data_IF_937338828496
#
_entry.id   IF_937338828496
#
_cell.length_a   1.000
_cell.length_b   1.000
_cell.length_c   1.000
_cell.angle_alpha   90.00
_cell.angle_beta   90.00
_cell.angle_gamma   90.00
#
_symmetry.space_group_name_H-M   'P 1'
#
loop_
_entity.id
_entity.type
_entity.pdbx_description
1 polymer ?
#
# COMPACT_ATOMS: atom_id res chain seq x y z
N UNK A 1 -13.43 -17.31 28.88
CA UNK A 1 -12.59 -16.17 30.14
C UNK A 1 -11.03 -16.11 29.45
N UNK A 2 -10.64 -15.01 29.53
CA UNK A 2 -9.05 -14.67 28.89
C UNK A 2 -8.23 -15.39 29.92
N UNK A 3 -7.48 -16.11 29.70
CA UNK A 3 -6.31 -16.79 30.16
C UNK A 3 -5.69 -15.26 30.66
N UNK A 4 -5.36 -15.25 31.98
CA UNK A 4 -4.28 -14.36 32.64
C UNK A 4 -2.82 -14.38 31.59
N UNK A 5 -2.56 -13.52 30.81
CA UNK A 5 -1.01 -13.25 30.69
C UNK A 5 -0.31 -12.79 31.63
N UNK A 6 0.98 -13.78 31.94
CA UNK A 6 1.76 -13.13 32.45
C UNK A 6 2.79 -11.79 32.14
N UNK A 7 3.13 -11.32 33.13
CA UNK A 7 3.71 -9.82 32.85
C UNK A 7 5.03 -9.99 31.62
N UNK A 8 5.95 -11.17 32.12
CA UNK A 8 6.68 -11.06 31.37
C UNK A 8 6.50 -11.62 29.96
N UNK A 9 5.77 -12.52 29.65
CA UNK A 9 4.90 -12.83 28.19
C UNK A 9 4.70 -11.59 27.98
N UNK A 10 3.94 -10.80 28.36
CA UNK A 10 3.16 -9.25 27.63
C UNK A 10 4.32 -8.36 27.24
N UNK A 11 5.49 -8.45 28.01
CA UNK A 11 6.64 -7.61 27.70
C UNK A 11 7.33 -8.22 26.98
N UNK A 12 7.57 -9.40 26.55
CA UNK A 12 8.18 -9.86 25.47
C UNK A 12 7.18 -9.79 24.03
N UNK A 13 6.59 -10.01 23.93
CA UNK A 13 5.22 -9.51 22.78
C UNK A 13 5.29 -8.40 22.23
N UNK A 14 5.39 -7.70 23.38
CA UNK A 14 5.41 -6.16 22.58
C UNK A 14 6.45 -5.53 22.50
N UNK A 15 7.70 -5.80 22.83
CA UNK A 15 8.90 -5.93 22.55
C UNK A 15 9.05 -6.42 20.99
N UNK A 16 8.89 -7.50 21.13
CA UNK A 16 8.79 -8.69 19.27
C UNK A 16 7.99 -7.50 18.59
N UNK A 17 6.65 -7.31 18.79
CA UNK A 17 5.70 -6.76 17.97
C UNK A 17 6.26 -4.99 17.59
N UNK A 18 6.97 -4.65 18.54
CA UNK A 18 7.84 -3.40 17.97
C UNK A 18 8.48 -3.38 17.20
N UNK A 19 10.21 -4.38 17.67
CA UNK A 19 11.01 -4.80 16.92
C UNK A 19 10.68 -4.85 15.14
N UNK A 20 9.78 -5.45 15.48
CA UNK A 20 8.88 -6.27 13.70
C UNK A 20 7.97 -4.83 13.23
N UNK A 21 7.74 -4.44 14.02
CA UNK A 21 6.77 -3.14 13.47
C UNK A 21 7.75 -2.00 12.66
N UNK A 22 8.46 -1.81 13.64
CA UNK A 22 9.95 -0.70 13.57
C UNK A 22 10.74 -1.07 12.06
N UNK A 23 11.52 -2.37 11.89
CA UNK A 23 11.86 -2.98 10.96
C UNK A 23 11.03 -2.78 9.50
N UNK A 24 9.64 -3.12 9.58
CA UNK A 24 8.95 -3.06 8.68
C UNK A 24 9.05 -1.94 8.28
N UNK A 25 8.88 -0.73 9.18
CA UNK A 25 8.36 0.86 8.89
C UNK A 25 9.53 1.56 8.25
N UNK A 26 10.84 1.14 9.06
CA UNK A 26 12.19 1.73 8.95
C UNK A 26 12.16 1.93 6.96
N UNK A 27 11.97 1.08 6.05
CA UNK A 27 12.07 1.37 4.58
C UNK A 27 11.23 2.96 4.43
N UNK A 28 10.36 2.83 4.75
CA UNK A 28 8.79 4.05 4.71
C UNK A 28 9.86 5.13 5.35
N UNK A 29 10.55 5.38 6.43
CA UNK A 29 11.06 6.61 7.37
C UNK A 29 12.30 6.72 6.42
N UNK A 30 13.08 5.90 5.65
CA UNK A 30 14.10 6.30 4.94
C UNK A 30 13.17 7.01 4.21
N UNK A 31 12.60 6.83 2.92
CA UNK A 31 11.93 7.38 2.57
C UNK A 31 11.65 8.98 2.25
N UNK A 32 11.14 8.71 3.48
CA UNK A 32 10.53 10.09 3.95
C UNK A 32 11.42 11.37 4.47
N UNK A 33 13.06 10.46 4.59
CA UNK A 33 13.96 11.40 5.05
C UNK A 33 14.44 11.98 3.43
N UNK A 34 14.92 11.15 2.70
CA UNK A 34 15.49 11.17 1.48
C UNK A 34 14.18 12.35 1.00
N UNK A 35 13.15 12.48 1.14
CA UNK A 35 12.05 13.08 0.51
C UNK A 35 12.61 14.88 0.64
N UNK A 36 13.29 14.88 1.75
CA UNK A 36 14.32 16.52 1.91
C UNK A 36 15.71 16.43 1.65
N UNK A 37 15.62 16.03 1.13
CA UNK A 37 17.13 15.87 0.21
C UNK A 37 17.14 15.88 -1.11
N UNK A 38 17.98 17.08 -1.80
CA UNK A 38 17.88 17.35 -3.11
C UNK A 38 19.00 15.76 -3.40
N UNK A 39 18.54 15.52 -5.02
CA UNK A 39 19.15 14.18 -5.76
C UNK A 39 20.41 14.08 -6.06
N UNK A 40 21.45 15.31 -5.91
CA UNK A 40 22.69 14.64 -5.56
C UNK A 40 22.77 14.26 -3.88
N UNK A 41 21.97 15.13 -2.96
CA UNK A 41 22.26 14.47 -1.83
C UNK A 41 21.61 13.07 -1.07
N UNK A 42 20.70 12.55 -1.76
CA UNK A 42 19.45 11.44 -1.86
C UNK A 42 20.48 10.03 -2.21
N UNK A 43 21.91 10.19 -2.62
CA UNK A 43 23.02 9.06 -3.14
C UNK A 43 23.73 9.13 -2.29
N UNK A 44 23.93 9.86 -1.32
CA UNK A 44 24.99 9.63 -0.62
C UNK A 44 25.37 8.27 0.86
N UNK A 45 26.46 8.05 1.05
CA UNK A 45 26.39 7.09 1.83
C UNK A 45 25.49 7.65 3.30
N UNK A 46 24.73 6.66 4.15
CA UNK A 46 23.60 6.87 4.86
C UNK A 46 24.06 8.00 6.13
N UNK A 47 24.99 7.91 6.70
CA UNK A 47 25.76 8.75 7.49
C UNK A 47 25.81 10.00 6.80
N UNK A 48 26.09 10.47 5.80
CA UNK A 48 25.84 11.79 5.24
C UNK A 48 25.14 12.32 4.53
N UNK A 49 24.17 11.40 4.41
CA UNK A 49 22.36 11.77 3.96
C UNK A 49 22.11 12.57 4.80
N UNK A 50 22.25 11.83 6.81
CA UNK A 50 21.62 12.64 7.26
C UNK A 50 22.28 13.68 8.19
N UNK A 51 23.28 14.30 7.71
CA UNK A 51 24.22 15.52 8.14
C UNK A 51 24.05 16.25 7.07
N UNK A 52 23.48 15.49 5.64
CA UNK A 52 23.46 16.82 4.40
C UNK A 52 22.25 17.81 4.68
N UNK A 53 22.14 19.18 4.41
CA UNK A 53 21.16 20.33 5.07
C UNK A 53 19.88 19.62 4.66
N UNK A 54 18.51 19.69 5.61
CA UNK A 54 17.00 20.06 5.10
C UNK A 54 16.56 20.35 4.21
N UNK A 55 15.46 20.50 3.09
CA UNK A 55 15.33 21.34 1.97
C UNK A 55 13.85 20.73 1.81
N UNK A 56 12.92 21.83 1.16
CA UNK A 56 11.88 21.66 0.32
C UNK A 56 12.21 22.00 -0.90
N UNK A 57 13.41 21.91 -1.67
CA UNK A 57 13.73 22.56 -2.70
C UNK A 57 13.48 21.33 -3.79
N UNK A 58 13.24 20.30 -3.61
CA UNK A 58 12.95 18.90 -3.93
C UNK A 58 11.66 18.69 -4.56
N UNK A 59 10.87 19.30 -3.32
CA UNK A 59 9.11 19.42 -3.82
C UNK A 59 8.99 20.40 -5.21
N UNK A 60 9.65 21.63 -4.80
CA UNK A 60 8.84 22.78 -6.31
C UNK A 60 9.38 22.23 -7.16
N UNK A 61 10.71 21.51 -7.45
CA UNK A 61 11.46 21.23 -8.75
C UNK A 61 10.29 20.40 -9.19
N UNK A 62 9.97 19.13 -8.54
CA UNK A 62 9.01 18.39 -8.56
C UNK A 62 7.43 19.05 -9.52
N UNK A 63 6.48 19.83 -8.56
CA UNK A 63 5.45 20.82 -9.14
C UNK A 63 5.87 21.21 -10.30
N UNK A 64 7.09 22.21 -10.75
CA UNK A 64 7.22 22.88 -11.53
C UNK A 64 7.75 21.47 -12.88
N UNK A 65 8.09 20.53 -12.75
CA UNK A 65 9.24 19.65 -13.93
C UNK A 65 7.42 19.00 -14.46
N UNK A 66 6.61 18.86 -13.49
CA UNK A 66 5.55 17.11 -14.01
C UNK A 66 4.52 17.59 -13.35
N UNK A 67 3.92 18.87 -12.57
CA UNK A 67 2.62 19.20 -12.10
C UNK A 67 2.09 17.97 -11.69
N UNK A 68 2.74 17.65 -10.43
CA UNK A 68 2.28 16.57 -9.28
C UNK A 68 1.42 16.56 -8.62
N UNK A 69 0.50 17.69 -8.66
CA UNK A 69 -0.72 17.87 -8.02
C UNK A 69 -1.96 17.54 -9.14
N UNK A 70 -1.51 17.70 -10.00
CA UNK A 70 -2.53 16.83 -11.69
C UNK A 70 -2.48 15.63 -11.51
N UNK A 71 -0.88 14.80 -11.27
CA UNK A 71 -1.15 13.65 -11.49
C UNK A 71 -1.77 12.58 -10.21
N UNK A 72 -0.97 12.78 -8.62
CA UNK A 72 -1.97 13.01 -7.64
C UNK A 72 -3.62 12.81 -8.02
N UNK A 73 -3.85 14.31 -8.07
CA UNK A 73 -5.66 14.36 -8.45
C UNK A 73 -6.00 12.81 -9.55
N UNK A 74 -5.80 12.88 -10.35
CA UNK A 74 -5.80 11.50 -11.25
C UNK A 74 -6.17 10.58 -10.79
N UNK A 75 -4.79 9.82 -9.96
CA UNK A 75 -4.73 8.77 -9.22
C UNK A 75 -5.58 9.01 -7.97
N UNK A 76 -5.81 9.84 -7.16
CA UNK A 76 -7.08 9.47 -6.24
C UNK A 76 -8.03 9.55 -6.99
N UNK A 77 -8.78 10.18 -7.75
CA UNK A 77 -9.98 9.98 -8.72
C UNK A 77 -9.95 8.76 -9.33
N UNK A 78 -9.23 8.19 -10.23
CA UNK A 78 -8.71 6.72 -10.72
C UNK A 78 -9.16 6.14 -9.11
N UNK A 79 -8.22 6.00 -8.43
CA UNK A 79 -8.40 4.31 -7.03
C UNK A 79 -9.50 5.08 -6.62
N UNK A 80 -10.55 5.83 -6.19
CA UNK A 80 -11.72 6.41 -5.66
C UNK A 80 -12.76 5.39 -6.54
N UNK A 81 -12.88 5.81 -7.67
CA UNK A 81 -13.65 6.14 -8.95
C UNK A 81 -13.53 4.26 -9.69
N UNK A 82 -12.90 3.53 -9.56
CA UNK A 82 -12.06 2.36 -10.07
C UNK A 82 -13.13 1.62 -8.88
N UNK A 83 -12.43 1.82 -7.96
CA UNK A 83 -12.88 0.65 -6.48
C UNK A 83 -14.45 1.07 -6.06
N UNK A 84 -15.05 2.41 -6.50
CA UNK A 84 -16.79 2.78 -6.28
C UNK A 84 -17.31 1.60 -7.35
N UNK A 85 -17.14 1.80 -8.68
CA UNK A 85 -17.80 1.13 -9.66
C UNK A 85 -17.51 -0.12 -9.37
N UNK A 86 -16.15 -0.55 -8.64
CA UNK A 86 -16.04 -2.36 -8.86
C UNK A 86 -17.13 -2.88 -7.70
N UNK A 87 -17.11 -2.11 -6.42
CA UNK A 87 -18.26 -2.41 -5.28
C UNK A 87 -19.47 -2.15 -5.99
N UNK A 88 -20.34 -1.21 -6.78
CA UNK A 88 -21.76 -1.12 -7.87
C UNK A 88 -22.01 -2.20 -7.76
N UNK A 89 -20.72 -3.07 -8.62
CA UNK A 89 -21.14 -4.49 -9.49
C UNK A 89 -20.63 -5.80 -8.18
N UNK A 90 -19.57 -5.77 -7.89
CA UNK A 90 -19.23 -6.86 -7.33
C UNK A 90 -20.02 -7.38 -6.11
N UNK A 91 -20.81 -6.12 -5.04
CA UNK A 91 -21.89 -6.28 -3.76
C UNK A 91 -22.77 -6.74 -4.69
N UNK A 92 -24.00 -6.64 -5.22
CA UNK A 92 -24.71 -7.09 -5.88
C UNK A 92 -24.39 -9.08 -6.51
N UNK A 93 -23.41 -8.72 -7.01
CA UNK A 93 -23.06 -10.00 -7.87
C UNK A 93 -22.56 -10.86 -6.66
N UNK A 94 -21.90 -11.04 -5.86
CA UNK A 94 -21.55 -11.57 -4.21
C UNK A 94 -22.69 -11.61 -3.86
N UNK A 95 -24.03 -10.98 -3.70
CA UNK A 95 -25.11 -11.27 -2.59
C UNK A 95 -26.05 -12.56 -4.03
N UNK A 96 -26.26 -12.51 -4.55
CA UNK A 96 -26.52 -13.23 -5.75
C UNK A 96 -26.28 -14.50 -5.62
N UNK A 97 -24.76 -14.26 -5.54
CA UNK A 97 -23.99 -16.22 -5.50
C UNK A 97 -24.16 -16.79 -4.08
N UNK A 98 -24.05 -15.61 -3.23
CA UNK A 98 -23.99 -16.59 -1.74
C UNK A 98 -25.28 -16.55 -0.88
N UNK A 99 -27.00 -16.14 -1.70
CA UNK A 99 -27.67 -16.07 -1.09
C UNK A 99 -28.55 -16.98 -1.91
N UNK A 100 -28.68 -16.65 -3.56
CA UNK A 100 -29.54 -17.39 -4.56
C UNK A 100 -28.70 -18.15 -5.43
N UNK A 101 -28.05 -19.62 -5.00
CA UNK A 101 -26.99 -19.98 -5.64
C UNK A 101 -27.67 -20.62 -6.93
N UNK A 102 -27.34 -20.90 -8.10
CA UNK A 102 -27.70 -21.24 -9.30
C UNK A 102 -26.77 -22.51 -9.85
N UNK A 103 -27.27 -23.27 -10.78
CA UNK A 103 -26.49 -24.24 -11.52
C UNK A 103 -24.61 -23.87 -11.98
N UNK A 104 -24.47 -22.56 -12.30
CA UNK A 104 -23.86 -22.22 -12.88
C UNK A 104 -22.62 -21.56 -12.02
N UNK A 105 -23.33 -21.04 -10.61
CA UNK A 105 -22.82 -20.12 -9.95
C UNK A 105 -20.78 -20.78 -9.80
N UNK A 106 -20.37 -22.01 -9.40
CA UNK A 106 -19.61 -22.68 -9.61
C UNK A 106 -18.71 -22.17 -10.34
N UNK A 107 -18.75 -22.97 -11.70
CA UNK A 107 -18.02 -22.05 -12.85
C UNK A 107 -17.81 -20.92 -12.81
N UNK A 108 -18.48 -19.93 -12.77
CA UNK A 108 -18.59 -18.56 -12.72
C UNK A 108 -17.06 -18.21 -11.28
N UNK A 109 -17.25 -18.83 -10.30
CA UNK A 109 -16.20 -18.21 -9.35
C UNK A 109 -14.98 -18.68 -9.11
N UNK A 110 -14.99 -20.27 -10.48
CA UNK A 110 -14.32 -20.90 -10.97
C UNK A 110 -13.31 -19.94 -11.83
N UNK A 111 -13.82 -19.42 -13.12
CA UNK A 111 -13.46 -18.89 -14.17
C UNK A 111 -12.80 -16.89 -13.57
N UNK A 112 -13.67 -16.56 -12.34
CA UNK A 112 -13.13 -15.33 -11.71
C UNK A 112 -12.13 -15.50 -11.04
N UNK A 113 -11.97 -16.52 -9.84
CA UNK A 113 -10.26 -17.13 -9.43
C UNK A 113 -9.39 -17.24 -10.64
N UNK A 114 -9.67 -17.95 -11.44
CA UNK A 114 -8.51 -18.12 -12.83
C UNK A 114 -8.13 -16.92 -13.19
N UNK A 115 -9.36 -16.34 -13.55
CA UNK A 115 -8.52 -14.57 -14.44
C UNK A 115 -7.56 -13.83 -13.23
N UNK A 116 -8.00 -13.72 -11.88
CA UNK A 116 -7.22 -12.89 -10.92
C UNK A 116 -5.73 -14.07 -10.75
N UNK A 117 -5.60 -15.27 -10.86
CA UNK A 117 -4.46 -15.85 -10.99
C UNK A 117 -3.76 -15.67 -11.98
N UNK A 118 -4.23 -15.39 -13.19
CA UNK A 118 -3.27 -15.22 -14.72
C UNK A 118 -2.26 -14.18 -14.17
N UNK A 119 -1.23 -14.27 -14.82
CA UNK A 119 0.36 -13.63 -14.92
C UNK A 119 -0.24 -12.00 -15.73
N UNK A 120 -0.05 -11.05 -14.84
CA UNK A 120 -0.02 -10.00 -15.41
C UNK A 120 0.38 -9.56 -17.25
N UNK A 121 1.90 -10.56 -17.43
CA UNK A 121 2.24 -10.72 -18.76
C UNK A 121 1.62 -11.49 -19.85
N UNK A 122 0.71 -12.38 -19.25
CA UNK A 122 0.00 -13.15 -20.34
C UNK A 122 -1.27 -12.56 -20.33
N UNK A 123 -1.51 -11.42 -19.88
CA UNK A 123 -2.77 -10.60 -20.79
C UNK A 123 -2.62 -9.47 -21.27
N UNK A 124 -1.64 -8.94 -21.36
CA UNK A 124 -0.87 -7.46 -21.96
C UNK A 124 -0.27 -7.77 -23.31
#
# INVERSE_FOLDING_TARGET
MARAVTPRRKAFNTVAAWTVGLVIFFPILWIFVLSFKTEGNAILPPLDVLRAPWTFESYGIVQERSDYFKHFGNSVVLAFGSTLLGLIIAVPAAWAMAFVPGKRTKDILMSMLSTKMLPAVGVL
#
